data_IF_653020802600
#
_entry.id   IF_653020802600
#
_cell.length_a   1.000
_cell.length_b   1.000
_cell.length_c   1.000
_cell.angle_alpha   90.00
_cell.angle_beta   90.00
_cell.angle_gamma   90.00
#
_symmetry.space_group_name_H-M   'P 1'
#
loop_
_entity.id
_entity.type
_entity.pdbx_description
1 polymer ?
#
# COMPACT_ATOMS: atom_id res chain seq x y z
N UNK A 1 30.93 -4.59 -1.54
CA UNK A 1 29.72 -5.40 -1.37
C UNK A 1 29.18 -5.43 -2.74
N UNK A 2 28.98 -6.58 -3.27
CA UNK A 2 28.37 -7.31 -4.74
C UNK A 2 27.04 -6.51 -5.33
N UNK A 3 26.64 -6.07 -6.08
CA UNK A 3 24.92 -5.54 -6.19
C UNK A 3 24.41 -6.67 -6.16
N UNK A 4 24.49 -7.93 -6.11
CA UNK A 4 23.53 -8.73 -5.94
C UNK A 4 23.42 -8.95 -3.90
N UNK A 5 23.95 -9.01 -3.40
CA UNK A 5 24.25 -8.89 -1.98
C UNK A 5 23.16 -7.59 -1.74
N UNK A 6 23.18 -6.02 -2.15
CA UNK A 6 22.57 -5.20 -1.51
C UNK A 6 20.99 -5.47 -2.29
N UNK A 7 20.38 -6.07 -3.33
CA UNK A 7 19.46 -6.24 -3.57
C UNK A 7 18.81 -7.50 -2.66
N UNK A 8 19.28 -8.47 -2.66
CA UNK A 8 18.96 -9.50 -0.96
C UNK A 8 18.11 -9.18 0.18
N UNK A 9 19.59 -7.78 0.39
CA UNK A 9 19.52 -7.41 1.88
C UNK A 9 17.84 -6.43 1.72
N UNK A 10 17.87 -5.77 0.64
CA UNK A 10 16.34 -4.79 -0.03
C UNK A 10 14.93 -5.86 -0.04
N UNK A 11 15.48 -6.87 -0.56
CA UNK A 11 13.69 -7.99 -0.79
C UNK A 11 14.01 -8.46 0.75
N UNK A 12 14.49 -9.17 1.56
CA UNK A 12 14.58 -9.51 2.77
C UNK A 12 13.76 -8.22 3.67
N UNK A 13 14.12 -7.18 3.82
CA UNK A 13 13.54 -5.89 4.38
C UNK A 13 12.33 -5.61 3.52
N UNK A 14 12.00 -6.01 2.83
CA UNK A 14 10.78 -5.99 1.90
C UNK A 14 9.72 -6.56 2.36
N UNK A 15 10.16 -7.74 2.24
CA UNK A 15 9.45 -8.93 3.24
C UNK A 15 9.12 -8.46 4.26
N UNK A 16 9.54 -8.22 5.27
CA UNK A 16 9.51 -8.01 6.73
C UNK A 16 8.13 -6.92 6.76
N UNK A 17 8.19 -5.40 6.25
CA UNK A 17 7.69 -4.51 6.26
C UNK A 17 6.50 -5.31 5.59
N UNK A 18 6.33 -6.28 4.73
CA UNK A 18 5.36 -6.01 3.53
C UNK A 18 4.19 -7.05 4.53
N UNK A 19 4.63 -7.84 5.38
CA UNK A 19 3.85 -8.74 6.69
C UNK A 19 3.35 -7.79 7.96
N UNK A 20 4.19 -6.61 8.10
CA UNK A 20 3.55 -6.44 9.21
C UNK A 20 2.49 -5.07 8.34
N UNK A 21 2.51 -4.93 6.73
CA UNK A 21 1.47 -3.55 6.23
C UNK A 21 0.59 -4.51 5.63
N UNK A 22 0.26 -5.73 5.58
CA UNK A 22 -0.69 -6.81 5.58
C UNK A 22 -1.72 -6.91 6.33
N UNK A 23 -1.09 -7.26 7.59
CA UNK A 23 -1.51 -7.36 8.92
C UNK A 23 -1.26 -6.35 10.18
N UNK A 24 -2.43 -5.57 10.50
CA UNK A 24 -3.79 -5.50 10.35
C UNK A 24 -4.63 -4.98 9.34
N UNK A 25 -4.00 -4.19 8.48
CA UNK A 25 -4.47 -3.71 7.10
C UNK A 25 -3.79 -2.31 6.54
N UNK A 26 -3.23 -2.89 5.04
CA UNK A 26 -3.06 -1.79 4.03
C UNK A 26 -2.76 0.25 4.72
N UNK A 27 -4.33 0.43 4.73
CA UNK A 27 -4.29 1.75 4.93
C UNK A 27 -4.03 2.46 5.93
N UNK A 28 -3.87 1.56 6.95
CA UNK A 28 -2.85 2.27 8.40
C UNK A 28 -1.50 1.51 8.58
N UNK A 29 -1.08 0.96 8.09
CA UNK A 29 0.41 1.02 8.15
C UNK A 29 1.36 2.15 7.78
N UNK A 30 2.49 2.31 8.37
CA UNK A 30 3.06 3.32 7.78
C UNK A 30 4.55 3.32 8.57
N UNK A 31 5.68 3.56 7.64
CA UNK A 31 6.93 3.50 8.34
C UNK A 31 7.44 4.49 8.86
N UNK A 32 7.79 4.40 10.24
CA UNK A 32 8.86 5.43 10.47
C UNK A 32 10.33 5.13 10.75
N UNK A 33 11.04 6.14 10.13
CA UNK A 33 12.20 5.84 9.89
C UNK A 33 13.08 5.70 11.24
N UNK A 34 12.97 5.88 12.34
CA UNK A 34 13.60 5.41 13.53
C UNK A 34 13.00 4.00 14.09
N UNK A 35 12.45 3.69 13.90
CA UNK A 35 11.34 1.83 13.70
C UNK A 35 12.50 1.49 12.56
N UNK A 36 12.00 1.42 11.36
CA UNK A 36 12.47 1.22 10.21
C UNK A 36 14.17 0.57 10.14
N UNK A 37 15.12 1.79 10.92
CA UNK A 37 16.15 1.65 11.40
C UNK A 37 16.46 0.66 11.85
N UNK A 38 15.91 0.50 13.39
CA UNK A 38 15.90 -0.47 14.32
C UNK A 38 15.49 -2.16 13.42
N UNK A 39 14.18 -2.20 12.55
CA UNK A 39 13.80 -3.51 12.27
C UNK A 39 15.01 -4.14 10.84
N UNK A 40 15.34 -2.79 10.60
CA UNK A 40 16.71 -3.40 9.06
C UNK A 40 17.40 -4.18 10.27
N UNK A 41 17.86 -3.49 11.56
CA UNK A 41 19.22 -4.06 12.03
C UNK A 41 18.79 -5.23 12.73
N UNK A 42 17.72 -5.67 13.28
CA UNK A 42 17.07 -7.19 13.66
C UNK A 42 17.06 -8.23 11.86
N UNK A 43 16.40 -7.69 10.93
CA UNK A 43 16.14 -8.23 9.83
C UNK A 43 17.60 -8.77 9.27
N UNK A 44 18.64 -8.11 9.45
CA UNK A 44 19.77 -8.31 8.69
C UNK A 44 21.05 -8.52 9.52
N UNK A 45 20.50 -8.37 10.66
CA UNK A 45 21.77 -8.59 12.02
C UNK A 45 22.67 -7.66 11.35
N UNK A 46 22.63 -6.13 11.26
CA UNK A 46 23.91 -5.64 10.98
C UNK A 46 23.70 -4.83 11.98
N UNK A 47 24.82 -4.00 11.94
CA UNK A 47 24.96 -2.55 12.72
C UNK A 47 24.25 -1.35 12.42
N UNK A 48 24.44 -0.68 13.57
CA UNK A 48 23.05 0.33 12.83
C UNK A 48 23.44 1.82 11.04
N UNK A 49 25.18 2.20 11.19
CA UNK A 49 25.91 2.65 10.16
C UNK A 49 24.84 1.71 8.52
N UNK A 50 25.41 0.49 8.64
CA UNK A 50 25.08 -0.26 7.81
C UNK A 50 23.39 -0.63 7.32
N UNK A 51 22.42 -0.43 8.27
CA UNK A 51 21.13 -0.21 8.84
C UNK A 51 20.57 0.60 7.92
N UNK A 52 21.49 2.28 8.29
CA UNK A 52 20.82 3.55 7.94
C UNK A 52 21.17 3.60 6.64
N UNK A 53 22.15 2.65 5.88
CA UNK A 53 22.70 3.19 4.38
C UNK A 53 21.91 1.67 3.85
N UNK A 54 21.23 1.09 3.90
CA UNK A 54 20.42 -0.19 3.78
C UNK A 54 18.58 0.99 3.49
N UNK A 55 18.60 1.59 4.51
CA UNK A 55 17.26 2.20 4.89
C UNK A 55 17.17 3.60 3.58
N UNK A 56 18.30 4.07 3.66
CA UNK A 56 18.28 5.15 2.81
C UNK A 56 18.29 4.59 1.14
N UNK A 57 18.51 3.41 1.08
CA UNK A 57 18.10 2.53 -0.47
C UNK A 57 16.91 2.06 -0.62
N UNK A 58 16.30 1.52 0.51
CA UNK A 58 14.96 0.94 0.54
C UNK A 58 13.84 2.34 0.13
N UNK A 59 14.32 3.42 1.01
CA UNK A 59 13.68 4.53 1.22
C UNK A 59 13.24 4.90 -0.48
N UNK A 60 14.45 5.52 -0.89
CA UNK A 60 14.42 5.66 -2.10
C UNK A 60 13.52 5.04 -3.67
N UNK A 61 13.44 3.75 -3.05
CA UNK A 61 13.12 2.72 -3.81
C UNK A 61 11.59 1.98 -3.65
N UNK A 62 11.59 1.91 -2.27
CA UNK A 62 9.79 1.36 -2.13
C UNK A 62 9.06 2.13 -0.91
N UNK A 63 9.50 3.09 -1.26
CA UNK A 63 8.98 3.77 -0.23
C UNK A 63 8.15 5.40 -0.96
N UNK A 64 7.05 6.05 -0.38
CA UNK A 64 6.52 6.96 -0.72
C UNK A 64 6.55 7.78 0.02
N UNK A 65 6.96 9.06 0.35
CA UNK A 65 6.61 9.99 1.63
C UNK A 65 5.40 10.68 1.86
N UNK A 66 4.23 10.69 2.52
CA UNK A 66 3.64 11.16 2.87
C UNK A 66 3.37 12.73 3.04
N UNK A 67 2.68 13.32 2.04
CA UNK A 67 2.62 14.89 2.44
C UNK A 67 2.04 14.79 3.70
N UNK A 68 2.86 15.99 4.29
CA UNK A 68 2.50 16.84 5.47
C UNK A 68 2.71 15.99 7.15
N UNK A 69 3.41 14.69 6.82
CA UNK A 69 3.47 13.99 7.77
C UNK A 69 5.25 13.26 7.95
N UNK A 70 5.62 12.99 9.56
CA UNK A 70 7.23 12.32 9.53
C UNK A 70 6.83 10.84 9.35
N UNK A 71 5.80 10.26 8.58
CA UNK A 71 5.54 8.51 8.45
C UNK A 71 5.35 8.56 6.62
N UNK A 72 6.63 7.57 6.03
CA UNK A 72 6.29 7.02 4.94
C UNK A 72 5.36 5.72 4.55
N UNK A 73 5.24 5.61 3.55
CA UNK A 73 4.17 4.38 2.64
C UNK A 73 4.74 3.43 1.95
N UNK A 74 4.51 2.28 2.04
CA UNK A 74 5.13 1.41 1.15
C UNK A 74 4.78 1.84 -0.59
N UNK A 75 5.14 1.68 -1.62
CA UNK A 75 5.24 2.27 -2.70
C UNK A 75 4.36 1.25 -3.13
N UNK A 76 4.11 1.63 -4.48
CA UNK A 76 3.31 0.73 -5.30
C UNK A 76 4.72 -0.29 -5.77
N UNK A 77 5.67 0.09 -6.28
CA UNK A 77 7.01 -0.69 -6.98
C UNK A 77 7.46 -1.35 -5.67
N UNK A 78 7.65 -0.85 -4.57
CA UNK A 78 7.27 -1.91 -3.35
C UNK A 78 6.43 -3.27 -3.47
N UNK A 79 5.40 -2.77 -3.24
CA UNK A 79 4.55 -4.04 -3.46
C UNK A 79 4.68 -5.07 -4.99
N UNK A 80 4.81 -4.80 -6.04
CA UNK A 80 4.67 -5.35 -7.41
C UNK A 80 6.08 -6.30 -6.82
N UNK A 81 7.60 -5.67 -6.62
CA UNK A 81 8.53 -6.09 -6.02
C UNK A 81 8.26 -7.82 -5.26
N UNK A 82 7.20 -7.08 -4.02
CA UNK A 82 6.83 -8.44 -3.15
C UNK A 82 6.56 -9.52 -4.00
N UNK A 83 5.05 -9.16 -4.82
CA UNK A 83 4.55 -9.95 -5.63
C UNK A 83 5.53 -11.13 -6.83
N UNK A 84 6.35 -10.51 -7.01
CA UNK A 84 8.17 -11.02 -7.65
C UNK A 84 8.87 -12.13 -7.10
N UNK A 85 8.87 -11.89 -5.75
CA UNK A 85 10.04 -12.87 -4.82
C UNK A 85 8.74 -13.43 -4.01
N UNK A 86 7.70 -13.52 -3.68
CA UNK A 86 6.33 -14.08 -2.96
C UNK A 86 5.13 -14.56 -3.86
N UNK A 87 4.91 -16.20 -4.02
CA UNK A 87 3.96 -16.42 -4.85
C UNK A 87 2.24 -16.36 -3.96
N UNK A 88 2.20 -15.57 -2.77
CA UNK A 88 1.13 -15.42 -1.89
C UNK A 88 0.33 -13.95 -1.92
N UNK A 89 0.89 -12.97 -2.72
CA UNK A 89 0.84 -11.73 -2.64
C UNK A 89 -0.55 -11.74 -3.72
N UNK A 90 -1.82 -11.13 -3.06
CA UNK A 90 -3.50 -11.02 -3.51
C UNK A 90 -2.98 -9.70 -4.74
N UNK A 91 -2.09 -9.69 -5.53
CA UNK A 91 -2.07 -8.64 -6.24
C UNK A 91 -3.19 -9.80 -7.18
N UNK A 92 -4.26 -8.34 -8.01
CA UNK A 92 -5.37 -8.70 -9.39
C UNK A 92 -5.52 -7.62 -9.28
N UNK A 93 -4.76 -7.63 -11.07
CA UNK A 93 -5.04 -6.53 -12.01
C UNK A 93 -6.73 -6.29 -12.34
N UNK A 94 -7.13 -7.72 -12.58
CA UNK A 94 -9.19 -7.65 -12.77
C UNK A 94 -9.80 -7.39 -11.89
N UNK A 95 -9.37 -7.42 -10.41
CA UNK A 95 -10.14 -7.01 -9.78
C UNK A 95 -9.61 -5.51 -9.53
N UNK A 96 -8.88 -5.19 -10.31
CA UNK A 96 -7.90 -3.35 -10.16
C UNK A 96 -8.78 -2.76 -10.88
N UNK A 97 -9.46 -3.02 -12.56
CA UNK A 97 -9.93 -2.28 -13.22
C UNK A 97 -11.60 -2.84 -12.57
N UNK A 98 -11.48 -4.11 -11.83
CA UNK A 98 -13.66 -3.84 -11.63
C UNK A 98 -13.60 -2.47 -10.58
N UNK A 99 -13.04 -2.43 -9.58
CA UNK A 99 -12.65 -1.60 -8.40
C UNK A 99 -12.77 0.09 -9.01
N UNK A 100 -12.16 0.15 -9.81
CA UNK A 100 -11.62 1.51 -10.71
C UNK A 100 -13.37 1.69 -11.75
N UNK A 101 -13.62 0.69 -12.62
CA UNK A 101 -14.95 0.64 -13.32
C UNK A 101 -16.17 0.90 -12.34
N UNK A 102 -16.09 -0.10 -11.27
CA UNK A 102 -17.53 0.15 -10.22
C UNK A 102 -17.46 1.89 -9.42
N UNK A 103 -16.25 2.10 -8.86
CA UNK A 103 -16.27 3.48 -8.47
C UNK A 103 -16.44 4.57 -9.19
N UNK A 104 -16.09 4.50 -10.64
CA UNK A 104 -16.11 5.78 -11.72
C UNK A 104 -17.70 5.71 -11.61
N UNK A 105 -18.61 4.47 -12.07
CA UNK A 105 -20.20 4.28 -12.53
C UNK A 105 -20.51 5.08 -11.29
N UNK A 106 -20.58 4.56 -9.61
CA UNK A 106 -20.97 5.10 -8.52
C UNK A 106 -20.65 6.46 -8.74
N UNK A 107 -19.62 7.39 -9.04
CA UNK A 107 -19.75 8.70 -9.34
C UNK A 107 -20.68 9.44 -10.40
N UNK A 108 -20.57 8.78 -11.35
CA UNK A 108 -21.81 8.84 -12.26
C UNK A 108 -23.26 9.23 -11.89
N UNK A 109 -23.81 7.83 -11.26
CA UNK A 109 -24.79 7.93 -10.64
C UNK A 109 -25.02 8.94 -9.67
N UNK A 110 -24.26 9.05 -8.76
CA UNK A 110 -24.24 9.91 -7.43
C UNK A 110 -22.93 10.95 -7.38
N UNK A 111 -22.67 12.01 -8.51
CA UNK A 111 -21.71 12.88 -8.66
C UNK A 111 -21.59 13.77 -7.07
N UNK A 112 -22.65 13.94 -6.19
CA UNK A 112 -22.43 14.75 -5.32
C UNK A 112 -22.22 13.56 -3.48
N UNK A 113 -22.50 12.64 -3.98
CA UNK A 113 -21.93 11.48 -2.58
C UNK A 113 -21.27 10.61 -3.34
N UNK A 114 -19.76 10.57 -4.15
CA UNK A 114 -19.30 9.41 -4.99
C UNK A 114 -18.69 8.77 -4.02
N UNK A 115 -18.72 9.05 -2.60
CA UNK A 115 -17.86 8.09 -1.69
C UNK A 115 -18.49 6.43 -1.89
N UNK A 116 -17.65 5.46 -1.55
CA UNK A 116 -18.38 3.87 -1.56
C UNK A 116 -17.86 3.60 -0.05
N UNK A 117 -18.75 3.15 0.46
CA UNK A 117 -18.29 2.36 2.20
C UNK A 117 -17.54 1.35 1.91
N UNK A 118 -16.57 0.72 3.19
CA UNK A 118 -15.94 -0.39 3.15
C UNK A 118 -16.72 -1.55 2.68
N UNK A 119 -17.69 -1.84 3.89
CA UNK A 119 -18.37 -3.02 4.10
C UNK A 119 -19.74 -3.02 2.52
N UNK A 120 -19.37 -1.76 2.10
CA UNK A 120 -20.22 -2.20 0.75
C UNK A 120 -18.83 -2.65 -0.82
N UNK A 121 -18.08 -2.18 -0.14
CA UNK A 121 -16.99 -2.96 -1.63
C UNK A 121 -16.86 -4.65 -0.74
N UNK A 122 -16.86 -4.54 0.38
CA UNK A 122 -16.79 -5.94 0.71
C UNK A 122 -17.94 -6.89 0.27
N UNK A 123 -19.09 -6.13 0.51
CA UNK A 123 -20.23 -6.90 -0.35
C UNK A 123 -20.40 -7.08 -1.57
N UNK A 124 -20.01 -6.30 -2.52
CA UNK A 124 -20.19 -6.22 -3.91
C UNK A 124 -19.28 -7.17 -4.40
N UNK A 125 -17.78 -7.29 -3.84
CA UNK A 125 -17.18 -8.01 -4.44
C UNK A 125 -16.65 -9.42 -4.51
N UNK A 126 -16.87 -10.75 -4.94
CA UNK A 126 -16.70 -12.11 -4.74
C UNK A 126 -15.01 -11.87 -4.34
N UNK A 127 -14.25 -11.11 -3.20
CA UNK A 127 -13.00 -11.25 -2.83
C UNK A 127 -12.71 -11.58 -1.41
N UNK A 128 -11.42 -12.04 -0.74
CA UNK A 128 -10.87 -11.49 0.62
C UNK A 128 -11.01 -10.47 1.01
N UNK A 129 -11.87 -9.89 2.04
CA UNK A 129 -10.46 -8.38 2.77
C UNK A 129 -9.51 -8.11 2.92
N UNK A 130 -8.34 -8.73 2.82
CA UNK A 130 -6.89 -8.59 2.72
C UNK A 130 -6.83 -8.24 0.81
N UNK A 131 -7.49 -8.71 -0.11
CA UNK A 131 -7.22 -8.72 -1.49
C UNK A 131 -7.95 -7.41 -1.51
N UNK A 132 -9.14 -6.99 -1.38
CA UNK A 132 -10.05 -5.59 -1.97
C UNK A 132 -9.18 -4.78 -1.20
N UNK A 133 -8.61 -4.89 0.11
CA UNK A 133 -7.82 -4.01 0.66
C UNK A 133 -6.34 -3.13 0.29
N UNK A 134 -5.90 -4.16 -0.25
CA UNK A 134 -4.32 -4.81 -1.23
C UNK A 134 -4.45 -3.48 -1.88
N UNK A 135 -5.60 -3.98 -3.05
CA UNK A 135 -5.66 -3.88 -4.66
C UNK A 135 -6.26 -2.43 -4.66
N UNK A 136 -7.13 -1.80 -3.76
CA UNK A 136 -7.38 -0.57 -3.06
C UNK A 136 -6.40 -0.15 -2.58
N UNK A 137 -5.64 -0.16 -2.34
CA UNK A 137 -4.37 0.58 -1.65
C UNK A 137 -3.28 0.85 -3.01
N UNK A 138 -3.21 -0.28 -3.51
CA UNK A 138 -1.79 -0.29 -4.95
C UNK A 138 -2.97 0.79 -5.83
N UNK A 139 -4.46 1.02 -6.10
CA UNK A 139 -4.65 2.24 -7.13
C UNK A 139 -4.80 3.29 -6.28
N UNK A 140 -4.71 3.60 -4.59
CA UNK A 140 -4.95 4.80 -4.40
C UNK A 140 -3.48 5.09 -4.51
N UNK A 141 -2.39 4.63 -4.25
CA UNK A 141 -0.28 4.74 -4.77
C UNK A 141 -0.71 5.48 -5.90
N UNK A 142 -0.91 4.55 -7.00
CA UNK A 142 -1.20 4.88 -8.25
C UNK A 142 -1.91 6.43 -8.78
N UNK A 143 -2.49 6.95 -7.95
CA UNK A 143 -3.72 7.90 -7.67
C UNK A 143 -5.17 7.74 -8.46
N UNK A 144 -5.32 6.27 -8.61
CA UNK A 144 -6.84 6.01 -9.09
C UNK A 144 -8.05 6.71 -8.61
N UNK A 145 -7.77 6.11 -6.99
CA UNK A 145 -8.73 6.09 -6.11
C UNK A 145 -8.33 6.94 -4.74
N UNK A 146 -9.14 7.65 -4.41
CA UNK A 146 -8.72 8.27 -2.78
C UNK A 146 -9.87 7.21 -1.47
N UNK A 147 -9.29 7.27 -0.52
CA UNK A 147 -9.43 6.80 0.55
C UNK A 147 -9.63 7.50 1.53
N UNK A 148 -10.57 7.64 2.45
CA UNK A 148 -10.75 8.09 3.44
C UNK A 148 -10.66 7.68 4.40
N UNK A 149 -9.33 7.48 5.53
CA UNK A 149 -8.84 6.26 6.46
C UNK A 149 -9.91 6.78 8.05
N UNK A 150 -9.92 5.72 8.79
CA UNK A 150 -10.42 6.47 10.35
C UNK A 150 -9.19 5.95 10.99
N UNK A 151 -8.94 6.96 11.93
CA UNK A 151 -7.74 6.76 12.73
C UNK A 151 -8.70 6.47 14.07
N UNK A 152 -8.69 5.45 14.80
CA UNK A 152 -9.80 5.26 15.98
C UNK A 152 -9.38 3.58 16.86
N UNK A 153 -9.55 3.47 17.98
CA UNK A 153 -9.96 2.23 18.64
C UNK A 153 -11.08 1.30 17.70
N UNK A 154 -10.97 0.37 17.16
CA UNK A 154 -11.86 -0.62 16.60
C UNK A 154 -11.89 -1.32 15.40
N UNK A 155 -11.45 -0.05 14.97
CA UNK A 155 -11.40 -0.50 13.06
C UNK A 155 -10.60 0.27 12.50
N UNK A 156 -9.31 -0.39 12.41
CA UNK A 156 -8.23 -0.37 11.65
C UNK A 156 -8.63 -0.22 10.28
N UNK A 157 -9.13 0.85 9.12
CA UNK A 157 -9.20 0.91 8.13
C UNK A 157 -9.05 1.83 7.36
N UNK A 158 -9.20 1.74 6.13
CA UNK A 158 -10.08 2.72 5.66
C UNK A 158 -11.44 2.87 5.67
N UNK A 159 -12.29 4.16 5.72
CA UNK A 159 -13.99 3.94 5.64
C UNK A 159 -14.56 3.77 3.91
N UNK A 160 -14.19 4.74 3.28
CA UNK A 160 -14.87 4.91 2.53
C UNK A 160 -14.04 5.06 1.06
N UNK A 161 -14.06 5.09 -0.15
CA UNK A 161 -13.35 4.80 -0.99
C UNK A 161 -13.95 5.43 -2.70
N UNK A 162 -13.14 6.30 -3.29
CA UNK A 162 -13.54 7.20 -4.12
C UNK A 162 -12.74 7.29 -5.42
N UNK A 163 -13.45 7.58 -6.39
CA UNK A 163 -12.63 7.66 -8.07
C UNK A 163 -11.90 8.74 -7.53
N UNK A 164 -10.74 9.06 -7.91
CA UNK A 164 -9.79 10.24 -7.55
C UNK A 164 -10.63 11.25 -8.91
N UNK A 165 -10.09 12.35 -9.02
CA UNK A 165 -10.00 13.86 -9.80
C UNK A 165 -8.83 13.15 -10.99
N UNK A 166 -8.09 12.80 -10.98
CA UNK A 166 -7.28 12.13 -12.03
C UNK A 166 -7.93 10.74 -12.20
N UNK A 167 -8.73 9.86 -11.47
CA UNK A 167 -8.91 8.70 -12.57
C UNK A 167 -10.13 9.04 -13.22
N UNK A 168 -10.88 9.93 -12.74
CA UNK A 168 -12.63 10.52 -13.44
C UNK A 168 -11.27 11.48 -15.14
N UNK A 169 -10.74 12.18 -14.49
CA UNK A 169 -10.09 12.15 -16.16
C UNK A 169 -9.39 11.57 -17.30
N UNK A 170 -8.69 10.01 -16.78
CA UNK A 170 -8.27 9.38 -17.37
C UNK A 170 -9.52 8.90 -18.10
N UNK A 171 -10.66 8.60 -17.84
CA UNK A 171 -11.68 7.52 -18.09
C UNK A 171 -12.50 8.53 -18.61
N UNK A 172 -13.18 9.60 -18.75
CA UNK A 172 -13.44 10.84 -19.67
C UNK A 172 -13.29 10.78 -20.88
#
# INVERSE_FOLDING_TARGET
MSPTNRQQQLDEVLEHFYDEFIDPQPHTFYISAGHAIQEIENTLNVDSQEAHDVWQLFKDRYVHPRPTKNSDLLSHEGIERVDEIRDDVPVDEDLQEELVDYLYNYYLENPSRAAVERDQLLDDFSASETKIDLNLYILKTAGWVETNTQVGIGDAGYRSAEISEIGRKKLS
#
